data_IF_320681794535
#
_entry.id   IF_320681794535
#
_cell.length_a   1.000
_cell.length_b   1.000
_cell.length_c   1.000
_cell.angle_alpha   90.00
_cell.angle_beta   90.00
_cell.angle_gamma   90.00
#
_symmetry.space_group_name_H-M   'P 1'
#
loop_
_entity.id
_entity.type
_entity.pdbx_description
1 polymer ?
#
# COMPACT_ATOMS: atom_id res chain seq x y z
N UNK A 1 -17.77 14.32 -30.30
CA UNK A 1 -19.00 14.01 -30.09
C UNK A 1 -18.82 13.66 -28.47
N UNK A 2 -18.60 14.54 -26.95
CA UNK A 2 -18.61 14.21 -25.99
C UNK A 2 -20.09 13.46 -25.56
N UNK A 3 -19.73 12.73 -24.66
CA UNK A 3 -21.29 12.11 -23.93
C UNK A 3 -21.09 12.23 -22.26
N UNK A 4 -22.02 12.27 -21.64
CA UNK A 4 -22.36 12.56 -20.17
C UNK A 4 -22.07 11.27 -19.66
N UNK A 5 -21.90 10.20 -20.72
CA UNK A 5 -22.15 8.65 -20.04
C UNK A 5 -21.10 8.41 -19.21
N UNK A 6 -21.16 7.65 -18.10
CA UNK A 6 -20.39 7.22 -17.32
C UNK A 6 -19.90 5.76 -17.64
N UNK A 7 -18.64 5.59 -17.98
CA UNK A 7 -18.00 4.29 -17.99
C UNK A 7 -17.21 3.77 -16.68
N UNK A 8 -17.14 2.08 -17.05
CA UNK A 8 -16.74 1.65 -15.84
C UNK A 8 -15.27 1.95 -15.48
N UNK A 9 -15.04 2.12 -14.62
CA UNK A 9 -13.97 3.12 -13.39
C UNK A 9 -14.14 4.49 -13.64
N UNK A 10 -14.92 5.25 -14.31
CA UNK A 10 -14.88 7.06 -14.37
C UNK A 10 -15.06 7.26 -12.62
N UNK A 11 -13.65 8.12 -12.28
CA UNK A 11 -13.56 9.05 -11.26
C UNK A 11 -14.14 10.21 -11.27
N UNK A 12 -15.29 10.27 -10.43
CA UNK A 12 -15.93 11.68 -10.04
C UNK A 12 -15.44 12.25 -8.98
N UNK A 13 -14.79 13.86 -9.14
CA UNK A 13 -14.69 14.76 -7.56
C UNK A 13 -15.60 15.38 -7.65
N UNK A 14 -15.86 15.20 -6.28
CA UNK A 14 -16.69 16.22 -5.71
C UNK A 14 -16.39 17.47 -4.96
N UNK A 15 -14.97 18.00 -5.17
CA UNK A 15 -14.00 18.91 -4.38
C UNK A 15 -13.94 18.33 -2.96
N UNK A 16 -13.75 16.96 -2.64
CA UNK A 16 -13.54 16.80 -1.46
C UNK A 16 -13.78 15.10 -0.94
N UNK A 17 -14.36 14.67 -2.61
CA UNK A 17 -14.35 13.34 -2.57
C UNK A 17 -14.61 12.94 -3.91
N UNK A 18 -13.83 11.90 -3.89
CA UNK A 18 -13.88 10.92 -4.93
C UNK A 18 -14.79 9.65 -5.01
N UNK A 19 -15.79 9.86 -5.92
CA UNK A 19 -16.38 8.53 -6.26
C UNK A 19 -15.58 7.77 -7.48
N UNK A 20 -15.40 6.65 -6.97
CA UNK A 20 -15.41 5.64 -8.43
C UNK A 20 -16.47 4.76 -9.03
N UNK A 21 -16.48 5.34 -10.07
CA UNK A 21 -18.17 4.45 -10.78
C UNK A 21 -18.19 3.02 -11.32
N UNK A 22 -18.48 2.06 -10.73
CA UNK A 22 -18.58 0.77 -11.54
C UNK A 22 -19.61 0.03 -12.14
N UNK A 23 -19.55 -0.17 -12.86
CA UNK A 23 -20.64 -0.80 -13.99
C UNK A 23 -20.84 -2.42 -12.94
N UNK A 24 -22.16 -2.95 -13.17
CA UNK A 24 -22.65 -3.91 -12.40
C UNK A 24 -21.74 -4.96 -13.15
N UNK A 25 -21.28 -5.33 -14.55
CA UNK A 25 -20.47 -5.82 -15.38
C UNK A 25 -19.17 -6.02 -14.88
N UNK A 26 -18.63 -4.82 -14.62
CA UNK A 26 -17.15 -4.37 -14.13
C UNK A 26 -17.42 -5.15 -12.60
N UNK A 27 -18.19 -4.79 -11.92
CA UNK A 27 -18.17 -5.29 -10.52
C UNK A 27 -18.25 -6.46 -10.67
N UNK A 28 -18.84 -7.60 -11.79
CA UNK A 28 -18.79 -8.83 -11.40
C UNK A 28 -17.48 -9.95 -12.39
N UNK A 29 -16.50 -9.07 -12.39
CA UNK A 29 -15.34 -9.46 -13.03
C UNK A 29 -14.08 -9.40 -11.59
N UNK A 30 -14.53 -8.12 -10.89
CA UNK A 30 -13.51 -7.78 -9.93
C UNK A 30 -12.74 -9.06 -9.21
N UNK A 31 -11.56 -8.94 -8.65
CA UNK A 31 -10.91 -9.90 -8.05
C UNK A 31 -11.48 -10.51 -7.10
N UNK A 32 -11.61 -11.82 -6.70
CA UNK A 32 -11.80 -12.15 -5.33
C UNK A 32 -10.92 -12.42 -4.24
N UNK A 33 -11.23 -12.11 -3.16
CA UNK A 33 -10.26 -12.56 -1.89
C UNK A 33 -9.73 -13.31 -2.25
N UNK A 34 -9.87 -14.46 -2.64
CA UNK A 34 -9.10 -15.84 -2.68
C UNK A 34 -7.72 -15.26 -3.75
N UNK A 35 -8.41 -14.81 -5.01
CA UNK A 35 -7.60 -14.11 -6.23
C UNK A 35 -6.47 -13.45 -5.84
N UNK A 36 -6.63 -11.64 -4.68
CA UNK A 36 -5.92 -11.09 -4.49
C UNK A 36 -5.09 -12.09 -3.08
N UNK A 37 -5.43 -13.35 -2.42
CA UNK A 37 -4.68 -13.69 -1.36
C UNK A 37 -3.74 -14.95 -2.38
N UNK A 38 -4.05 -15.03 -3.43
CA UNK A 38 -2.79 -15.95 -4.53
C UNK A 38 -1.80 -14.81 -4.70
N UNK A 39 -2.12 -13.46 -5.07
CA UNK A 39 -1.07 -13.05 -5.81
C UNK A 39 0.04 -12.30 -4.69
N UNK A 40 -0.80 -11.99 -3.00
CA UNK A 40 0.15 -11.75 -1.94
C UNK A 40 0.94 -12.85 -1.77
N UNK A 41 0.14 -14.55 -1.84
CA UNK A 41 1.58 -15.33 -1.90
C UNK A 41 2.92 -15.70 -2.76
N UNK A 42 2.67 -15.23 -3.98
CA UNK A 42 3.00 -15.39 -5.31
C UNK A 42 4.03 -13.87 -4.98
N UNK A 43 3.57 -12.59 -4.66
CA UNK A 43 4.52 -11.49 -4.27
C UNK A 43 5.66 -11.70 -2.88
N UNK A 44 5.10 -12.71 -2.20
CA UNK A 44 6.01 -13.04 -1.06
C UNK A 44 6.98 -14.44 -1.75
N UNK A 45 6.35 -15.22 -2.59
CA UNK A 45 7.30 -16.36 -2.87
C UNK A 45 8.61 -15.70 -3.42
N UNK A 46 8.41 -14.59 -4.42
CA UNK A 46 9.45 -13.38 -5.14
C UNK A 46 10.40 -12.90 -3.87
N UNK A 47 10.10 -13.60 -2.58
CA UNK A 47 11.17 -12.99 -1.47
C UNK A 47 11.89 -11.19 -1.74
N UNK A 48 10.24 -10.51 -1.58
CA UNK A 48 11.41 -9.11 -1.67
C UNK A 48 12.46 -8.79 -0.51
N UNK A 49 13.83 -8.10 -0.38
CA UNK A 49 14.34 -7.78 0.28
C UNK A 49 14.45 -6.30 0.45
N UNK A 50 14.71 -6.38 1.80
CA UNK A 50 15.09 -5.12 2.37
C UNK A 50 15.86 -4.04 1.95
N UNK A 51 16.26 -3.32 1.02
CA UNK A 51 17.17 -2.89 0.39
C UNK A 51 18.22 -2.16 1.50
N UNK A 52 17.80 -2.18 2.39
CA UNK A 52 19.35 -1.97 3.83
C UNK A 52 19.45 -3.01 4.90
N UNK A 53 18.25 -3.19 5.57
CA UNK A 53 18.36 -4.59 6.50
C UNK A 53 18.83 -6.04 5.93
N UNK A 54 18.94 -5.93 4.43
CA UNK A 54 18.97 -7.28 3.54
C UNK A 54 18.12 -8.43 4.20
N UNK A 55 16.87 -8.29 4.54
CA UNK A 55 16.16 -9.19 5.16
C UNK A 55 14.76 -9.42 4.50
N UNK A 56 14.85 -10.21 4.44
CA UNK A 56 13.39 -11.09 3.29
C UNK A 56 12.14 -10.44 4.26
N UNK A 57 11.33 -9.79 3.36
CA UNK A 57 9.83 -9.13 3.52
C UNK A 57 9.12 -10.02 3.22
N UNK A 58 7.97 -9.65 4.08
CA UNK A 58 6.34 -10.81 3.88
C UNK A 58 5.37 -9.68 3.80
N UNK A 59 4.49 -9.84 3.45
CA UNK A 59 3.13 -9.39 3.58
C UNK A 59 2.57 -10.32 4.67
N UNK A 60 1.67 -9.70 5.34
CA UNK A 60 1.01 -10.25 6.57
C UNK A 60 -0.65 -11.01 5.67
N UNK A 61 -1.00 -12.46 5.36
CA UNK A 61 -2.48 -11.99 4.83
C UNK A 61 -3.63 -10.63 5.39
N UNK A 62 -4.46 -10.81 4.75
CA UNK A 62 -5.42 -9.63 4.08
C UNK A 62 -6.73 -9.77 5.24
N UNK A 63 -6.15 -11.03 5.86
CA UNK A 63 -7.15 -10.35 7.46
C UNK A 63 -6.43 -10.07 8.63
N UNK A 64 -6.70 -8.56 8.41
CA UNK A 64 -5.95 -8.10 9.48
C UNK A 64 -5.73 -8.38 10.93
N UNK A 65 -4.98 -8.66 11.59
CA UNK A 65 -4.43 -8.76 13.02
C UNK A 65 -3.84 -7.55 13.67
N UNK A 66 -4.37 -6.95 14.55
CA UNK A 66 -3.43 -6.34 15.48
C UNK A 66 -2.13 -6.20 15.72
N UNK A 67 -1.44 -7.32 15.69
CA UNK A 67 0.43 -7.44 15.94
C UNK A 67 1.02 -7.42 14.28
N UNK A 68 1.45 -6.61 14.35
CA UNK A 68 2.81 -6.58 13.33
C UNK A 68 3.55 -7.47 13.27
N UNK A 69 3.72 -8.17 12.41
CA UNK A 69 4.82 -9.71 12.05
C UNK A 69 5.81 -8.82 12.16
N UNK A 70 7.10 -9.20 12.16
CA UNK A 70 8.69 -9.06 12.22
C UNK A 70 8.90 -8.74 10.71
N UNK A 71 8.64 -9.55 9.78
CA UNK A 71 8.89 -9.63 8.37
C UNK A 71 8.17 -8.11 8.16
N UNK A 72 6.98 -7.67 8.41
CA UNK A 72 5.85 -7.00 7.30
C UNK A 72 6.93 -5.96 7.46
N UNK A 73 6.80 -5.17 5.80
CA UNK A 73 7.17 -4.42 5.52
C UNK A 73 6.29 -3.25 5.91
N UNK A 74 7.63 -1.86 5.83
CA UNK A 74 7.07 -0.25 6.72
C UNK A 74 7.20 0.28 5.32
N UNK A 75 6.46 1.84 5.32
CA UNK A 75 7.10 2.64 4.33
C UNK A 75 7.38 3.84 4.95
N UNK A 76 7.74 4.93 4.20
CA UNK A 76 8.17 6.18 4.41
C UNK A 76 6.76 7.24 3.48
N UNK A 77 6.06 7.56 4.27
CA UNK A 77 4.83 7.95 3.62
C UNK A 77 4.87 9.19 2.60
N UNK A 78 5.89 9.87 2.82
CA UNK A 78 6.08 11.02 1.91
C UNK A 78 6.91 10.76 0.84
N UNK A 79 8.01 9.58 0.34
CA UNK A 79 8.86 9.50 -0.70
C UNK A 79 8.33 7.78 -0.89
N UNK A 80 7.69 7.14 -0.25
CA UNK A 80 7.10 5.64 -0.65
C UNK A 80 8.14 4.70 -0.74
N UNK A 81 9.49 4.97 -0.06
CA UNK A 81 10.47 3.96 0.27
C UNK A 81 9.73 2.59 1.11
N UNK A 82 10.16 1.69 0.93
CA UNK A 82 9.84 0.57 1.33
C UNK A 82 10.98 -0.21 2.20
N UNK A 83 10.86 -0.63 3.91
CA UNK A 83 11.75 -0.85 4.50
C UNK A 83 11.19 -2.20 5.35
N UNK A 84 11.93 -2.67 5.76
CA UNK A 84 11.60 -3.43 7.30
C UNK A 84 11.84 -2.80 8.41
N UNK A 85 11.23 -3.37 9.27
CA UNK A 85 10.78 -2.51 10.54
C UNK A 85 12.06 -2.32 11.32
N UNK A 86 12.46 -0.90 11.81
CA UNK A 86 13.88 -0.41 12.33
C UNK A 86 13.55 0.66 13.36
N UNK A 87 14.45 0.90 14.36
CA UNK A 87 14.11 1.78 15.06
C UNK A 87 15.49 2.90 15.18
N UNK A 88 16.25 3.00 13.97
CA UNK A 88 17.31 4.05 13.84
C UNK A 88 16.41 5.17 13.52
N UNK A 89 17.29 6.26 13.62
CA UNK A 89 16.55 7.56 12.68
C UNK A 89 15.61 8.15 13.79
N UNK A 90 15.45 7.46 15.09
CA UNK A 90 13.79 7.97 15.53
C UNK A 90 14.61 9.19 16.43
N UNK A 91 15.53 9.94 16.18
CA UNK A 91 16.52 10.61 17.72
C UNK A 91 15.50 12.19 18.22
N UNK A 92 14.59 12.42 17.26
CA UNK A 92 13.79 13.59 18.17
C UNK A 92 12.36 12.90 19.13
N UNK A 93 12.26 11.59 18.58
CA UNK A 93 10.75 11.39 19.30
C UNK A 93 11.03 11.10 21.00
N UNK A 94 12.22 10.88 21.74
CA UNK A 94 11.82 10.35 22.73
C UNK A 94 12.05 11.14 23.44
N UNK A 95 12.26 12.91 23.11
CA UNK A 95 12.64 13.46 23.79
C UNK A 95 11.37 14.39 24.24
N UNK A 96 10.33 14.29 23.06
CA UNK A 96 9.14 15.40 23.42
C UNK A 96 7.90 14.94 23.75
N UNK A 97 7.75 13.48 24.57
CA UNK A 97 6.56 12.77 24.73
C UNK A 97 5.83 12.74 23.79
N UNK A 98 5.55 12.91 22.23
CA UNK A 98 5.47 12.64 20.75
C UNK A 98 5.04 11.77 20.68
N UNK A 99 5.17 10.42 20.59
CA UNK A 99 5.64 9.71 19.91
C UNK A 99 6.01 9.76 18.34
N UNK A 100 7.05 9.98 18.01
CA UNK A 100 7.72 10.66 16.95
C UNK A 100 7.39 9.70 15.22
N UNK A 101 6.29 10.24 15.02
CA UNK A 101 6.20 9.68 13.58
C UNK A 101 7.20 9.73 12.28
N UNK A 102 7.75 11.47 12.70
CA UNK A 102 8.81 11.78 11.32
C UNK A 102 10.16 10.50 11.37
N UNK A 103 10.57 10.11 10.59
CA UNK A 103 12.05 9.60 10.47
C UNK A 103 12.55 10.00 9.09
N UNK A 104 14.13 9.84 9.06
CA UNK A 104 14.50 9.95 7.70
C UNK A 104 14.55 8.89 7.08
N UNK A 105 14.45 8.95 5.66
CA UNK A 105 14.19 8.15 5.11
C UNK A 105 16.14 7.24 4.58
N UNK A 106 16.43 6.33 4.80
CA UNK A 106 17.76 6.00 4.46
C UNK A 106 18.77 6.40 3.22
N UNK A 107 17.57 5.97 2.22
CA UNK A 107 17.84 5.71 0.73
C UNK A 107 17.78 7.37 0.12
N UNK A 108 16.74 8.43 0.88
CA UNK A 108 16.70 9.48 -0.29
C UNK A 108 16.52 10.98 1.04
N UNK A 109 16.90 10.53 1.99
CA UNK A 109 16.68 11.88 3.50
C UNK A 109 15.17 12.29 3.55
N UNK A 110 14.54 11.84 2.86
CA UNK A 110 13.13 12.73 2.85
C UNK A 110 12.52 12.14 4.65
N UNK A 111 12.17 13.06 5.22
CA UNK A 111 11.36 13.19 6.38
C UNK A 111 10.21 12.66 6.68
N UNK A 112 9.53 11.99 6.92
CA UNK A 112 7.67 12.05 7.18
C UNK A 112 7.90 10.28 8.16
N UNK A 113 6.58 10.16 8.03
CA UNK A 113 6.00 9.11 8.82
C UNK A 113 6.24 7.95 8.14
N UNK A 114 6.59 6.58 9.23
CA UNK A 114 7.30 5.73 8.83
C UNK A 114 6.06 4.54 9.75
N UNK A 115 5.23 4.16 8.83
CA UNK A 115 4.24 2.97 9.17
C UNK A 115 3.87 1.61 8.55
N UNK A 116 3.39 0.78 9.15
CA UNK A 116 3.62 -0.70 8.59
C UNK A 116 2.77 -0.56 7.32
N UNK A 117 3.12 -1.37 6.55
CA UNK A 117 2.33 -1.43 5.03
C UNK A 117 1.22 -2.64 5.26
N UNK A 118 0.27 -1.75 4.70
CA UNK A 118 -0.69 -3.40 4.23
C UNK A 118 -1.24 -3.25 2.76
N UNK A 119 -1.45 -4.61 2.21
CA UNK A 119 -2.11 -4.51 0.85
C UNK A 119 -3.60 -4.73 1.45
N UNK A 120 -4.02 -3.46 0.39
CA UNK A 120 -5.40 -3.24 0.44
C UNK A 120 -6.29 -4.28 -0.27
N UNK A 121 -7.70 -4.70 0.28
CA UNK A 121 -8.52 -6.03 0.18
C UNK A 121 -9.66 -5.57 -0.45
N UNK A 122 -9.86 -3.79 -1.35
CA UNK A 122 -10.90 -3.37 -1.28
C UNK A 122 -11.34 -4.01 -3.03
N UNK A 123 -12.19 -4.90 -3.63
CA UNK A 123 -11.99 -5.47 -4.97
C UNK A 123 -12.73 -4.80 -5.87
N UNK A 124 -13.45 -3.72 -5.36
CA UNK A 124 -14.23 -2.80 -5.89
C UNK A 124 -13.52 -1.99 -6.31
N UNK A 125 -12.17 -1.56 -6.03
CA UNK A 125 -11.24 -0.75 -6.91
C UNK A 125 -10.42 -1.42 -8.09
N UNK A 126 -10.87 -2.57 -8.27
CA UNK A 126 -9.67 -3.16 -9.46
C UNK A 126 -11.20 -3.36 -10.23
N UNK A 127 -10.18 -2.61 -11.65
CA UNK A 127 -10.60 -2.39 -12.92
C UNK A 127 -10.79 -3.77 -13.70
N UNK A 128 -9.39 -4.73 -13.57
CA UNK A 128 -9.46 -6.01 -13.92
C UNK A 128 -8.44 -7.07 -12.54
N UNK A 129 -8.69 -8.16 -13.35
CA UNK A 129 -7.47 -9.01 -12.57
C UNK A 129 -6.22 -8.90 -13.52
N UNK A 130 -6.15 -8.25 -14.54
CA UNK A 130 -4.71 -8.21 -14.85
C UNK A 130 -3.27 -7.76 -14.01
N UNK A 131 -1.87 -8.25 -13.96
CA UNK A 131 -1.02 -8.25 -13.42
C UNK A 131 -0.81 -6.64 -13.53
N UNK A 132 -0.29 -5.61 -12.16
CA UNK A 132 -0.25 -4.22 -12.11
C UNK A 132 0.76 -4.01 -12.82
N UNK A 133 0.98 -2.78 -13.62
CA UNK A 133 1.64 -2.36 -14.73
C UNK A 133 2.29 -0.76 -14.02
N UNK A 134 1.50 -0.10 -13.26
CA UNK A 134 2.45 1.18 -12.67
C UNK A 134 2.11 1.13 -11.11
N UNK A 135 2.92 1.97 -10.43
CA UNK A 135 2.91 2.47 -9.07
C UNK A 135 2.79 3.42 -8.62
N UNK A 136 2.11 4.30 -7.70
CA UNK A 136 2.12 5.53 -7.57
C UNK A 136 3.10 5.75 -6.34
N UNK A 137 3.55 6.36 -6.38
CA UNK A 137 4.86 7.21 -5.64
C UNK A 137 4.25 8.16 -4.52
N UNK A 138 3.90 8.05 -3.88
CA UNK A 138 3.18 9.34 -3.14
C UNK A 138 3.79 10.43 -2.55
#
# INVERSE_FOLDING_TARGET
NETQELVDGSLIDLCGATLLWRTAEGLSRTPTVKHLEALRQELNAARPQCPVGFNTLAFPSMRRKDIVDEKQPWVYLNCGHVHGYHNWGNRDAERDGREGRERECPMCRARGPYVPLWLGCEAGFYLDAAPPTHAFSP
#
